data_IF_533563992713
#
_entry.id   IF_533563992713
#
_cell.length_a   1.000
_cell.length_b   1.000
_cell.length_c   1.000
_cell.angle_alpha   90.00
_cell.angle_beta   90.00
_cell.angle_gamma   90.00
#
_symmetry.space_group_name_H-M   'P 1'
#
loop_
_entity.id
_entity.type
_entity.pdbx_description
1 polymer ?
#
# COMPACT_ATOMS: atom_id res chain seq x y z
N UNK A 1 -24.62 -11.85 -4.54
CA UNK A 1 -23.79 -11.55 -3.10
C UNK A 1 -24.92 -10.16 -3.22
N UNK A 2 -25.07 -10.02 -1.79
CA UNK A 2 -26.23 -8.90 -1.21
C UNK A 2 -25.10 -7.49 -1.36
N UNK A 3 -25.44 -6.34 -2.23
CA UNK A 3 -24.98 -5.26 -2.52
C UNK A 3 -23.90 -4.91 -0.95
N UNK A 4 -24.78 -4.48 -0.02
CA UNK A 4 -24.94 -4.25 1.17
C UNK A 4 -23.51 -4.84 1.89
N UNK A 5 -23.27 -5.85 2.12
CA UNK A 5 -22.10 -7.26 2.27
C UNK A 5 -21.01 -6.43 0.89
N UNK A 6 -21.13 -6.53 -0.13
CA UNK A 6 -20.41 -6.45 -0.83
C UNK A 6 -19.48 -4.73 -0.97
N UNK A 7 -20.83 -3.60 -0.29
CA UNK A 7 -19.99 -2.80 0.00
C UNK A 7 -19.29 -2.29 0.92
N UNK A 8 -19.23 -3.33 2.24
CA UNK A 8 -18.65 -3.68 3.36
C UNK A 8 -17.16 -4.21 3.08
N UNK A 9 -17.48 -4.84 1.82
CA UNK A 9 -15.87 -5.90 2.24
C UNK A 9 -15.01 -5.10 1.45
N UNK A 10 -15.66 -4.14 0.42
CA UNK A 10 -14.77 -3.08 -0.80
C UNK A 10 -14.14 -2.08 0.52
N UNK A 11 -15.36 -1.52 1.29
CA UNK A 11 -14.63 -0.47 1.99
C UNK A 11 -13.58 -0.86 3.18
N UNK A 12 -13.64 -2.19 3.30
CA UNK A 12 -12.91 -2.60 4.38
C UNK A 12 -11.42 -2.89 3.70
N UNK A 13 -11.80 -3.58 2.64
CA UNK A 13 -10.55 -4.16 1.71
C UNK A 13 -9.96 -2.01 1.28
N UNK A 14 -10.11 -1.24 1.26
CA UNK A 14 -9.86 -0.14 1.00
C UNK A 14 -8.84 0.49 2.36
N UNK A 15 -9.62 0.23 3.08
CA UNK A 15 -9.20 0.99 4.28
C UNK A 15 -7.79 0.10 5.17
N UNK A 16 -8.05 -1.44 4.96
CA UNK A 16 -6.74 -2.19 5.14
C UNK A 16 -5.66 -1.62 4.49
N UNK A 17 -6.03 -1.84 2.94
CA UNK A 17 -4.57 -1.20 2.13
C UNK A 17 -4.23 -0.01 2.79
N UNK A 18 -4.77 0.67 2.66
CA UNK A 18 -4.47 2.45 3.16
C UNK A 18 -3.62 2.10 3.98
N UNK A 19 -4.07 1.27 5.26
CA UNK A 19 -3.42 1.52 6.35
C UNK A 19 -1.97 0.70 6.82
N UNK A 20 -1.69 -0.38 5.77
CA UNK A 20 -1.11 -0.91 5.45
C UNK A 20 0.35 -0.12 4.58
N UNK A 21 -0.19 0.07 3.70
CA UNK A 21 0.71 1.75 2.75
C UNK A 21 1.35 2.47 3.40
N UNK A 22 0.30 3.07 4.31
CA UNK A 22 0.77 4.15 4.95
C UNK A 22 1.65 4.13 6.30
N UNK A 23 1.36 2.61 6.82
CA UNK A 23 2.40 2.14 8.01
C UNK A 23 3.68 1.73 7.39
N UNK A 24 3.86 1.17 6.24
CA UNK A 24 5.19 0.84 5.56
C UNK A 24 5.98 1.85 4.99
N UNK A 25 5.12 2.89 4.26
CA UNK A 25 5.84 4.31 4.23
C UNK A 25 6.34 5.13 5.31
N UNK A 26 5.53 4.98 6.42
CA UNK A 26 5.93 5.69 7.03
C UNK A 26 7.39 5.22 7.86
N UNK A 27 7.31 3.59 7.70
CA UNK A 27 8.42 3.40 8.51
C UNK A 27 9.64 3.09 7.50
N UNK A 28 9.41 3.21 6.16
CA UNK A 28 10.77 3.40 5.14
C UNK A 28 11.60 4.46 5.17
N UNK A 29 10.35 5.98 5.51
CA UNK A 29 10.99 7.13 5.34
C UNK A 29 11.49 7.27 7.04
N UNK A 30 11.51 6.61 7.92
CA UNK A 30 11.63 6.41 9.03
C UNK A 30 13.62 6.23 9.33
N UNK A 31 13.85 5.28 8.12
CA UNK A 31 14.76 4.81 7.68
C UNK A 31 15.62 4.90 6.17
N UNK A 32 15.23 6.19 6.03
CA UNK A 32 16.09 6.90 4.97
C UNK A 32 17.25 6.96 5.57
N UNK A 33 18.15 7.04 4.71
CA UNK A 33 20.11 7.69 4.77
C UNK A 33 19.52 9.09 5.13
N UNK A 34 20.46 9.53 6.35
CA UNK A 34 20.50 11.21 6.65
C UNK A 34 20.58 12.05 5.50
N UNK A 35 21.44 11.74 4.80
CA UNK A 35 21.75 12.26 3.94
C UNK A 35 20.51 12.99 2.78
N UNK A 36 19.51 12.02 2.76
CA UNK A 36 18.05 12.22 2.18
C UNK A 36 17.04 12.43 2.70
N UNK A 37 17.02 12.74 4.17
CA UNK A 37 15.69 12.61 4.77
C UNK A 37 15.02 13.87 4.32
N UNK A 38 15.60 14.77 3.80
CA UNK A 38 14.52 16.20 3.01
C UNK A 38 13.82 15.94 1.54
N UNK A 39 14.46 14.58 1.24
CA UNK A 39 13.66 14.03 -0.07
C UNK A 39 12.28 13.23 0.48
N UNK A 40 11.73 13.38 1.44
CA UNK A 40 10.69 12.58 1.69
C UNK A 40 9.11 12.88 1.27
N UNK A 41 9.73 13.88 0.52
CA UNK A 41 7.98 14.17 -0.68
C UNK A 41 8.28 13.75 -2.10
N UNK A 42 9.75 13.53 -2.21
CA UNK A 42 10.09 12.81 -3.59
C UNK A 42 9.29 11.27 -3.84
N UNK A 43 9.92 10.62 -2.46
CA UNK A 43 9.11 9.20 -2.24
C UNK A 43 7.71 9.11 -1.91
N UNK A 44 7.20 9.80 -1.22
CA UNK A 44 5.63 9.86 -1.33
C UNK A 44 5.19 9.80 -2.92
N UNK A 45 6.06 10.60 -3.92
CA UNK A 45 5.49 10.70 -5.29
C UNK A 45 5.79 9.70 -5.84
N UNK A 46 6.23 8.34 -5.73
CA UNK A 46 6.82 7.16 -6.36
C UNK A 46 8.61 7.38 -6.87
N UNK A 47 9.19 8.62 -6.51
CA UNK A 47 10.33 9.03 -7.16
C UNK A 47 11.31 8.34 -6.11
N UNK A 48 11.37 7.31 -5.22
CA UNK A 48 12.52 7.16 -4.73
C UNK A 48 13.66 6.37 -5.13
N UNK A 49 14.57 6.54 -4.94
CA UNK A 49 15.65 5.51 -5.15
C UNK A 49 15.99 4.63 -4.10
N UNK A 50 16.28 3.34 -4.40
CA UNK A 50 17.18 2.65 -3.62
C UNK A 50 18.50 2.94 -2.36
N UNK A 51 19.20 3.82 -3.20
CA UNK A 51 20.11 4.22 -2.68
C UNK A 51 19.82 4.95 -1.73
N UNK A 52 18.73 6.02 -1.10
CA UNK A 52 18.41 6.96 -0.61
C UNK A 52 17.86 6.20 1.31
N UNK A 53 17.73 4.54 1.26
CA UNK A 53 17.44 4.13 2.13
C UNK A 53 18.15 2.76 2.77
N UNK A 54 18.21 3.02 4.27
CA UNK A 54 18.60 1.81 4.55
C UNK A 54 18.41 0.68 4.35
N UNK A 55 19.01 -0.90 4.27
CA UNK A 55 18.52 -2.04 3.65
C UNK A 55 16.78 -2.12 4.23
N UNK A 56 16.59 -1.78 5.90
CA UNK A 56 15.35 -2.69 6.60
C UNK A 56 14.20 -0.58 5.93
N UNK A 57 14.92 0.09 5.70
CA UNK A 57 13.64 1.14 4.84
C UNK A 57 13.70 0.73 3.77
N UNK A 58 14.64 0.41 2.91
CA UNK A 58 14.08 -0.02 1.54
C UNK A 58 12.89 -1.17 1.41
N UNK A 59 13.21 -2.64 2.53
CA UNK A 59 12.31 -3.15 2.74
C UNK A 59 11.03 -3.16 2.85
N UNK A 60 10.90 -2.02 3.94
CA UNK A 60 9.71 -1.28 4.19
C UNK A 60 9.01 -0.66 3.04
N UNK A 61 9.61 -0.33 2.44
CA UNK A 61 9.08 0.47 0.98
C UNK A 61 8.70 -0.62 -0.07
N UNK A 62 9.17 -1.81 -0.21
CA UNK A 62 8.75 -2.75 -0.56
C UNK A 62 7.51 -3.47 -0.64
N UNK A 63 7.35 -3.60 1.14
CA UNK A 63 6.23 -3.69 1.41
C UNK A 63 5.31 -3.30 1.06
N UNK A 64 5.09 -1.48 1.17
CA UNK A 64 4.40 -0.63 1.22
C UNK A 64 3.77 -1.13 -0.23
N UNK A 65 4.36 -1.16 -1.91
CA UNK A 65 3.96 -1.30 -3.06
C UNK A 65 2.92 -2.80 -3.08
N UNK A 66 4.24 -3.48 -1.92
CA UNK A 66 3.15 -5.21 -1.88
C UNK A 66 1.81 -5.53 -1.16
N UNK A 67 1.31 -4.53 -0.34
CA UNK A 67 0.41 -4.06 0.30
C UNK A 67 -0.65 -3.42 -0.83
N UNK A 68 -0.18 -2.47 -1.74
CA UNK A 68 -0.98 -2.01 -2.42
C UNK A 68 -1.68 -2.55 -3.40
N UNK A 69 -0.46 -3.92 -3.95
CA UNK A 69 -0.59 -4.66 -4.76
C UNK A 69 -1.93 -5.95 -4.54
N UNK A 70 -1.49 -6.24 -3.45
CA UNK A 70 -2.83 -7.25 -3.01
C UNK A 70 -3.92 -7.01 -2.64
N UNK A 71 -4.02 -5.47 -1.63
CA UNK A 71 -5.37 -4.75 -1.36
C UNK A 71 -6.32 -4.58 -2.93
N UNK A 72 -5.49 -4.36 -4.62
CA UNK A 72 -6.16 -4.06 -5.87
C UNK A 72 -6.25 -5.42 -6.20
N UNK A 73 -5.64 -6.66 -5.77
CA UNK A 73 -6.23 -7.63 -6.08
C UNK A 73 -7.20 -8.63 -5.37
N UNK A 74 -7.40 -8.36 -4.01
CA UNK A 74 -8.03 -8.37 -3.85
C UNK A 74 -9.64 -7.97 -3.71
N UNK A 75 -9.58 -6.38 -4.13
CA UNK A 75 -10.79 -5.70 -4.69
C UNK A 75 -11.33 -6.02 -6.03
N UNK A 76 -10.52 -6.71 -6.61
CA UNK A 76 -10.72 -7.55 -8.09
C UNK A 76 -11.59 -8.10 -7.84
N UNK A 77 -10.84 -9.31 -7.52
CA UNK A 77 -11.42 -10.50 -6.58
C UNK A 77 -12.74 -9.99 -6.16
N UNK A 78 -13.38 -9.70 -5.36
CA UNK A 78 -14.59 -9.05 -4.13
C UNK A 78 -15.31 -8.90 -5.79
N UNK A 79 -14.79 -7.87 -6.72
CA UNK A 79 -15.90 -7.65 -7.73
C UNK A 79 -16.33 -8.53 -8.75
N UNK A 80 -15.43 -9.47 -9.20
CA UNK A 80 -14.89 -10.67 -10.03
C UNK A 80 -16.63 -11.71 -9.25
N UNK A 81 -16.66 -11.64 -8.30
CA UNK A 81 -17.37 -12.79 -7.38
C UNK A 81 -18.74 -12.24 -7.81
N UNK A 82 -18.91 -10.92 -6.56
CA UNK A 82 -20.18 -10.14 -6.72
C UNK A 82 -21.01 -9.99 -8.47
N UNK A 83 -20.23 -10.49 -9.72
CA UNK A 83 -21.04 -10.34 -10.86
C UNK A 83 -21.00 -11.92 -11.01
N UNK A 84 -20.36 -13.23 -10.60
CA UNK A 84 -20.71 -13.97 -10.90
C UNK A 84 -22.01 -14.75 -10.34
N UNK A 85 -21.70 -14.15 -9.15
CA UNK A 85 -22.81 -14.68 -8.08
C UNK A 85 -24.04 -13.79 -8.30
N UNK A 86 -24.15 -12.56 -8.98
CA UNK A 86 -25.31 -11.65 -9.13
C UNK A 86 -26.48 -12.33 -10.11
#
# INVERSE_FOLDING_TARGET
MNQYIQNIFIITDIILALVFVFYFSFRSMANMKEEYKDKWLSVMNGSGSKDWFTEKGWSYLRKSGFSLLWGTIILILIMVLSWILA
#
